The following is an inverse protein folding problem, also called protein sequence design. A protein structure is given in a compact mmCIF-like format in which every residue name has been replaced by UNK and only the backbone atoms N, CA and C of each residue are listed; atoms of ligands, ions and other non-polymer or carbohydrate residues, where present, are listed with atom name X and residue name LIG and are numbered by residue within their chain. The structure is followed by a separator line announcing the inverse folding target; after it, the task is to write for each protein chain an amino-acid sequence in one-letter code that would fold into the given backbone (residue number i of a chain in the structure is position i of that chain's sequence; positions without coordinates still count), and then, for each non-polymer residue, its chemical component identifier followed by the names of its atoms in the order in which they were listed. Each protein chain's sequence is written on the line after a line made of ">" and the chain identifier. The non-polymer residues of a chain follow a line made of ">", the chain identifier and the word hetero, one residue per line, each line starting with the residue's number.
data_IF_792963645756
#
_entry.id   IF_792963645756
#
_cell.length_a   1.000
_cell.length_b   1.000
_cell.length_c   1.000
_cell.angle_alpha   90.00
_cell.angle_beta   90.00
_cell.angle_gamma   90.00
#
_symmetry.space_group_name_H-M   'P 1'
#
loop_
_entity.id
_entity.type
_entity.pdbx_description
1 polymer ?
#
# COMPACT_ATOMS: atom_id res chain seq x y z
N UNK A 1 -24.77 -0.90 -30.40
CA UNK A 1 -23.60 -1.45 -29.74
C UNK A 1 -23.22 -1.34 -28.11
N UNK A 2 -22.96 -1.78 -27.85
CA UNK A 2 -22.31 -1.90 -26.08
C UNK A 2 -21.47 -0.87 -26.14
N UNK A 3 -21.96 0.19 -24.84
CA UNK A 3 -20.53 1.30 -24.68
C UNK A 3 -19.82 0.69 -24.18
N UNK A 4 -18.60 1.21 -24.40
CA UNK A 4 -17.14 0.98 -24.43
C UNK A 4 -17.22 1.46 -23.03
N UNK A 5 -16.52 0.58 -22.28
CA UNK A 5 -15.36 0.93 -20.66
C UNK A 5 -14.44 1.55 -21.06
N UNK A 6 -14.51 3.31 -20.47
CA UNK A 6 -13.03 4.00 -19.91
C UNK A 6 -12.59 4.53 -18.93
N UNK A 7 -11.66 4.24 -18.32
CA UNK A 7 -10.61 4.57 -17.35
C UNK A 7 -9.72 5.68 -17.63
N UNK A 8 -10.56 7.27 -16.67
CA UNK A 8 -9.43 8.20 -17.23
C UNK A 8 -8.42 8.16 -16.03
N UNK A 9 -7.18 7.83 -16.72
CA UNK A 9 -6.06 7.95 -15.54
C UNK A 9 -5.45 9.39 -15.38
N UNK A 10 -6.00 9.92 -14.28
CA UNK A 10 -4.98 11.37 -13.80
C UNK A 10 -3.94 10.85 -12.76
N UNK A 11 -2.76 11.51 -13.86
CA UNK A 11 -1.54 11.04 -12.82
C UNK A 11 -0.67 12.58 -12.62
N UNK A 12 -0.55 12.93 -11.23
CA UNK A 12 0.46 14.14 -11.23
C UNK A 12 1.82 14.43 -11.74
N UNK A 13 2.22 12.76 -11.80
CA UNK A 13 3.37 13.09 -12.75
C UNK A 13 3.71 13.29 -14.59
N UNK A 14 4.55 13.18 -14.46
CA UNK A 14 5.11 13.51 -15.75
C UNK A 14 4.32 12.31 -16.53
N UNK A 15 4.76 11.26 -16.72
CA UNK A 15 4.05 9.99 -17.20
C UNK A 15 3.11 8.94 -16.16
N UNK A 16 2.76 8.22 -16.73
CA UNK A 16 1.75 6.96 -16.10
C UNK A 16 1.96 6.11 -16.31
N UNK A 17 2.26 5.33 -15.51
CA UNK A 17 2.45 3.70 -14.97
C UNK A 17 2.33 2.77 -16.30
N UNK A 18 3.20 2.06 -17.05
CA UNK A 18 2.86 1.21 -17.72
C UNK A 18 2.04 0.25 -16.93
N UNK A 19 2.58 -0.25 -15.87
CA UNK A 19 2.43 -1.19 -15.13
C UNK A 19 0.51 -1.14 -14.86
N UNK A 20 0.08 -0.19 -14.17
CA UNK A 20 -1.23 0.29 -14.24
C UNK A 20 -2.18 0.50 -15.16
N UNK A 21 -1.32 0.89 -16.57
CA UNK A 21 -2.11 0.70 -17.73
C UNK A 21 -2.57 -0.57 -18.10
N UNK A 22 -1.30 -1.62 -17.61
CA UNK A 22 -1.71 -2.34 -18.23
C UNK A 22 -2.80 -3.91 -17.61
N UNK A 23 -2.89 -3.63 -16.21
CA UNK A 23 -3.80 -3.54 -15.28
C UNK A 23 -4.96 -3.63 -15.86
N UNK A 24 -5.40 -2.08 -15.56
CA UNK A 24 -6.33 -1.87 -16.15
C UNK A 24 -6.66 -2.51 -17.21
N UNK A 25 -6.00 -2.82 -18.84
CA UNK A 25 -6.55 -3.45 -19.91
C UNK A 25 -7.34 -5.20 -19.35
N UNK A 26 -6.00 -5.52 -18.50
CA UNK A 26 -6.08 -7.23 -18.24
C UNK A 26 -7.56 -7.11 -17.26
N UNK A 27 -8.06 -6.01 -16.75
CA UNK A 27 -8.72 -6.19 -15.40
C UNK A 27 -10.33 -5.77 -16.37
N UNK A 28 -10.18 -5.37 -17.96
CA UNK A 28 -11.21 -5.46 -18.86
C UNK A 28 -12.07 -4.27 -19.21
N UNK A 29 -11.01 -2.87 -18.91
CA UNK A 29 -11.25 -1.72 -19.09
C UNK A 29 -10.84 -2.08 -20.98
N UNK A 30 -12.21 -1.17 -21.94
CA UNK A 30 -11.81 -0.91 -23.56
C UNK A 30 -10.96 0.20 -23.64
N UNK A 31 -10.75 0.77 -23.26
CA UNK A 31 -10.33 2.67 -23.47
C UNK A 31 -9.64 2.96 -22.15
N UNK A 32 -8.55 3.38 -21.99
CA UNK A 32 -7.86 4.13 -21.24
C UNK A 32 -7.06 5.61 -21.89
N UNK A 33 -7.57 6.03 -21.00
CA UNK A 33 -7.46 8.06 -21.23
C UNK A 33 -5.99 8.46 -20.47
N UNK A 34 -4.69 8.35 -20.27
CA UNK A 34 -3.68 8.55 -19.32
C UNK A 34 -3.48 10.18 -19.58
N UNK A 35 -3.41 11.01 -18.40
CA UNK A 35 -3.30 12.86 -17.92
C UNK A 35 -2.41 12.67 -17.28
N UNK A 36 -1.13 13.60 -17.90
CA UNK A 36 -0.21 13.94 -17.10
C UNK A 36 0.01 15.04 -16.11
N UNK A 37 0.71 15.00 -15.47
CA UNK A 37 0.83 16.52 -14.75
C UNK A 37 -0.43 16.91 -14.19
N UNK A 38 -1.61 16.29 -13.83
CA UNK A 38 -2.53 16.57 -13.55
C UNK A 38 -2.46 17.20 -12.16
N UNK A 39 -2.98 18.38 -11.73
CA UNK A 39 -2.96 19.34 -10.63
C UNK A 39 -4.39 19.10 -9.66
N UNK A 40 -4.26 18.96 -8.21
CA UNK A 40 -5.55 18.79 -7.60
C UNK A 40 -6.40 19.96 -8.05
N UNK A 41 -6.23 21.51 -8.12
CA UNK A 41 -7.14 22.36 -8.42
C UNK A 41 -7.84 21.80 -9.48
N UNK A 42 -7.51 21.23 -10.46
CA UNK A 42 -8.36 20.95 -11.96
C UNK A 42 -8.81 19.59 -11.82
N UNK A 43 -9.25 18.77 -10.99
CA UNK A 43 -9.79 17.18 -10.40
C UNK A 43 -11.38 17.47 -10.38
N UNK A 44 -11.77 18.77 -9.85
CA UNK A 44 -13.29 18.76 -10.51
C UNK A 44 -13.47 19.17 -11.55
N UNK A 45 -12.94 20.32 -12.31
CA UNK A 45 -13.75 20.21 -13.64
C UNK A 45 -13.22 18.94 -14.49
N UNK A 46 -12.10 18.34 -14.27
CA UNK A 46 -12.03 16.92 -15.28
C UNK A 46 -12.85 15.99 -15.16
N UNK A 47 -13.31 15.68 -13.71
CA UNK A 47 -14.36 14.73 -13.18
C UNK A 47 -15.85 15.67 -13.73
N UNK A 48 -15.86 16.51 -13.59
CA UNK A 48 -17.09 17.04 -14.52
C UNK A 48 -17.43 16.72 -15.73
N UNK A 49 -16.16 17.15 -16.61
CA UNK A 49 -16.00 16.55 -17.77
C UNK A 49 -15.96 15.07 -18.38
N UNK A 50 -16.07 13.88 -16.99
CA UNK A 50 -15.79 13.08 -17.52
C UNK A 50 -17.24 12.47 -17.24
N UNK A 51 -18.68 12.78 -16.21
CA UNK A 51 -19.26 12.33 -15.97
C UNK A 51 -20.95 12.99 -16.95
N UNK A 52 -20.72 14.22 -17.52
CA UNK A 52 -21.44 14.70 -17.90
C UNK A 52 -21.20 14.56 -19.87
N UNK A 53 -20.07 13.96 -20.09
CA UNK A 53 -19.54 14.05 -21.38
C UNK A 53 -20.67 12.25 -21.70
N UNK A 54 -21.52 11.76 -21.08
CA UNK A 54 -22.18 10.53 -21.15
C UNK A 54 -23.27 10.89 -20.70
N UNK A 55 -24.49 9.60 -21.20
CA UNK A 55 -25.49 9.53 -20.27
C UNK A 55 -25.47 8.83 -19.02
N UNK A 56 -26.52 8.83 -18.12
CA UNK A 56 -26.13 8.23 -16.78
C UNK A 56 -26.09 6.43 -17.20
N UNK A 57 -26.45 5.90 -17.87
CA UNK A 57 -26.10 4.44 -18.02
C UNK A 57 -24.67 4.07 -18.89
N UNK A 58 -24.51 4.91 -19.21
CA UNK A 58 -23.00 5.26 -19.55
C UNK A 58 -22.03 5.39 -18.77
N UNK A 59 -22.51 6.56 -17.54
CA UNK A 59 -21.15 6.76 -17.08
C UNK A 59 -20.79 5.47 -15.97
N UNK A 60 -21.44 4.69 -15.36
CA UNK A 60 -21.39 3.41 -15.09
C UNK A 60 -20.13 2.52 -15.70
N UNK A 61 -19.94 3.10 -16.80
CA UNK A 61 -18.67 2.39 -17.63
C UNK A 61 -17.96 2.94 -17.67
N UNK A 62 -18.26 4.41 -17.24
CA UNK A 62 -16.83 5.03 -17.09
C UNK A 62 -16.05 5.02 -15.89
N UNK A 63 -14.88 5.32 -15.42
CA UNK A 63 -14.03 5.16 -14.24
C UNK A 63 -13.18 6.09 -14.02
N UNK A 64 -12.48 6.83 -12.84
CA UNK A 64 -11.51 7.57 -12.68
C UNK A 64 -10.53 6.44 -11.72
N UNK A 65 -9.13 6.52 -12.65
CA UNK A 65 -7.81 5.64 -11.74
C UNK A 65 -6.75 7.37 -11.11
N UNK A 66 -6.28 6.89 -10.17
CA UNK A 66 -5.15 8.12 -9.75
C UNK A 66 -4.05 7.91 -9.46
N UNK A 67 -3.38 7.82 -10.14
CA UNK A 67 -1.85 7.60 -10.07
C UNK A 67 -0.96 8.38 -8.94
N UNK A 68 0.45 8.52 -9.38
CA UNK A 68 1.76 9.41 -9.03
C UNK A 68 2.54 8.71 -7.78
N UNK A 69 2.65 9.35 -7.23
CA UNK A 69 3.77 9.06 -5.88
C UNK A 69 3.59 9.42 -4.57
N UNK A 70 3.00 10.47 -4.56
CA UNK A 70 2.32 10.76 -2.83
C UNK A 70 1.02 10.39 -2.65
N UNK A 71 0.85 9.64 -1.66
CA UNK A 71 -0.23 8.69 -0.83
C UNK A 71 -0.93 9.81 -0.55
N UNK A 72 -0.72 11.19 -0.51
CA UNK A 72 -1.60 12.26 0.71
C UNK A 72 -1.92 13.00 -0.72
N UNK A 73 -1.57 13.51 -1.56
CA UNK A 73 -1.95 13.60 -3.05
C UNK A 73 -2.66 13.17 -3.75
N UNK A 74 -2.13 11.93 -3.39
CA UNK A 74 -3.62 10.76 -4.63
C UNK A 74 -5.13 10.91 -4.09
N UNK A 75 -5.06 10.64 -2.65
CA UNK A 75 -6.38 11.03 -1.78
C UNK A 75 -7.04 11.95 -1.48
N UNK A 76 -5.95 13.26 -1.49
CA UNK A 76 -6.81 14.65 -1.90
C UNK A 76 -7.34 14.74 -3.06
N UNK A 77 -7.08 14.37 -4.00
CA UNK A 77 -7.10 14.03 -5.37
C UNK A 77 -8.70 13.55 -5.67
N UNK A 78 -8.76 12.39 -4.92
CA UNK A 78 -9.99 10.81 -4.65
C UNK A 78 -10.70 12.29 -4.10
N UNK A 79 -10.72 12.39 -2.91
CA UNK A 79 -11.39 13.39 -2.21
C UNK A 79 -11.92 14.51 -3.15
N UNK A 80 -10.90 14.93 -3.87
CA UNK A 80 -11.90 16.16 -4.70
C UNK A 80 -12.47 15.47 -6.08
N UNK A 81 -12.41 14.57 -6.33
CA UNK A 81 -13.53 13.76 -7.14
C UNK A 81 -14.94 14.21 -6.86
N UNK A 82 -15.39 13.42 -5.01
CA UNK A 82 -16.72 13.28 -4.50
C UNK A 82 -17.45 14.76 -4.76
N UNK A 83 -17.35 15.78 -4.41
CA UNK A 83 -18.15 16.96 -4.59
C UNK A 83 -18.13 17.40 -5.98
N UNK A 84 -17.53 17.05 -7.09
CA UNK A 84 -17.78 17.14 -8.27
C UNK A 84 -19.02 16.17 -8.93
N UNK A 85 -19.17 15.01 -8.62
CA UNK A 85 -20.49 14.09 -8.63
C UNK A 85 -21.70 14.90 -8.18
N UNK A 86 -22.57 14.70 -9.38
CA UNK A 86 -23.65 14.99 -9.36
C UNK A 86 -24.64 14.10 -9.89
N UNK A 87 -25.56 13.25 -9.19
CA UNK A 87 -26.41 12.32 -9.63
C UNK A 87 -27.58 12.45 -10.08
N UNK A 88 -27.92 12.27 -11.26
CA UNK A 88 -27.28 10.42 -11.57
C UNK A 88 -25.46 10.08 -12.21
N UNK A 89 -24.96 11.11 -12.25
CA UNK A 89 -23.66 11.56 -13.10
C UNK A 89 -23.00 11.18 -12.52
N UNK A 90 -22.43 9.65 -12.09
CA UNK A 90 -21.57 9.59 -11.13
C UNK A 90 -20.93 8.65 -11.71
N UNK A 91 -18.92 8.21 -11.01
CA UNK A 91 -18.15 7.28 -11.51
C UNK A 91 -17.66 6.80 -10.43
N UNK A 92 -16.72 5.50 -10.76
CA UNK A 92 -16.05 5.29 -9.74
C UNK A 92 -14.31 5.62 -9.71
N UNK A 93 -13.94 5.76 -8.37
CA UNK A 93 -12.87 6.25 -8.67
C UNK A 93 -11.44 5.55 -7.56
N UNK A 94 -10.74 5.19 -8.46
CA UNK A 94 -9.85 4.12 -7.53
C UNK A 94 -8.50 5.42 -7.38
N UNK A 95 -7.35 5.49 -6.14
CA UNK A 95 -6.62 5.70 -6.03
C UNK A 95 -5.05 4.69 -5.57
N UNK A 96 -4.24 4.76 -5.93
CA UNK A 96 -3.23 3.96 -5.95
C UNK A 96 -2.13 4.44 -6.51
N UNK A 97 -1.65 5.52 -5.90
CA UNK A 97 -0.25 6.18 -6.29
C UNK A 97 1.03 5.17 -6.06
N UNK A 98 1.69 4.69 -7.76
CA UNK A 98 3.06 3.68 -7.58
C UNK A 98 2.53 2.70 -6.83
N UNK A 99 1.38 2.24 -7.18
CA UNK A 99 0.74 0.57 -6.51
C UNK A 99 1.52 1.03 -4.56
N UNK A 100 1.37 1.56 -4.32
CA UNK A 100 1.81 2.07 -2.99
C UNK A 100 0.45 1.12 -1.91
N UNK A 101 -1.02 1.86 -2.19
CA UNK A 101 -1.76 1.57 -1.09
C UNK A 101 -2.52 -0.14 -1.72
N UNK A 102 -2.02 -1.18 -2.58
CA UNK A 102 -2.44 -2.09 -3.15
C UNK A 102 -1.25 -2.82 -2.86
N UNK A 103 0.04 -2.44 -2.31
CA UNK A 103 1.37 -3.29 -1.97
C UNK A 103 1.09 -3.30 -0.31
N UNK A 104 0.96 -2.04 -0.08
CA UNK A 104 0.80 -2.17 1.67
C UNK A 104 -0.18 -3.01 2.15
N UNK A 105 -1.45 -3.01 1.65
CA UNK A 105 -2.48 -4.04 1.59
C UNK A 105 -2.71 -5.22 1.66
N UNK A 106 -1.51 -5.53 0.42
CA UNK A 106 -1.16 -7.23 0.66
C UNK A 106 -0.14 -7.04 1.65
N UNK A 107 1.09 -6.33 1.67
CA UNK A 107 1.86 -6.83 2.31
C UNK A 107 1.52 -7.09 4.13
N UNK A 108 0.45 -6.17 4.35
CA UNK A 108 0.10 -6.28 6.07
C UNK A 108 -1.04 -7.43 5.72
N UNK A 109 -1.59 -7.88 4.89
CA UNK A 109 -2.93 -9.09 4.85
C UNK A 109 -1.57 -10.04 4.75
N UNK A 110 -1.09 -10.66 4.46
CA UNK A 110 0.03 -11.41 4.24
C UNK A 110 0.85 -11.58 5.76
N UNK A 111 1.34 -10.72 6.08
CA UNK A 111 1.61 -10.53 7.40
C UNK A 111 0.73 -11.07 8.96
N UNK A 112 -0.22 -10.19 8.78
CA UNK A 112 -1.49 -10.37 9.25
C UNK A 112 -2.08 -12.18 9.37
N UNK A 113 -1.93 -12.71 8.39
CA UNK A 113 -2.52 -14.24 7.96
C UNK A 113 -1.25 -15.15 9.00
N UNK A 114 0.18 -14.11 8.63
CA UNK A 114 0.98 -15.64 9.06
C UNK A 114 1.08 -15.57 10.91
N UNK A 115 0.99 -13.74 10.90
CA UNK A 115 0.95 -13.61 13.01
C UNK A 115 0.07 -14.77 13.39
N UNK A 116 -1.28 -14.46 12.63
CA UNK A 116 -2.60 -15.25 13.21
C UNK A 116 -2.16 -16.69 13.06
N UNK A 117 -1.74 -17.37 11.89
CA UNK A 117 -1.80 -18.77 11.73
C UNK A 117 -0.55 -19.43 12.74
N UNK A 118 0.67 -19.26 12.55
CA UNK A 118 1.76 -19.49 13.28
C UNK A 118 1.97 -18.94 14.97
N UNK A 119 0.97 -17.90 15.43
CA UNK A 119 1.78 -17.20 16.40
C UNK A 119 -0.12 -17.19 17.58
N UNK A 120 -0.70 -17.14 16.60
CA UNK A 120 -2.20 -16.72 17.23
C UNK A 120 -2.42 -15.77 17.78
N UNK A 121 -1.95 -14.80 17.47
CA UNK A 121 -2.37 -13.24 17.75
C UNK A 121 -2.65 -12.70 16.24
N UNK A 122 -2.99 -11.21 16.59
CA UNK A 122 -3.70 -10.27 15.80
C UNK A 122 -2.79 -8.96 15.87
N UNK A 123 -3.32 -8.19 14.72
CA UNK A 123 -2.04 -6.74 14.72
C UNK A 123 -2.30 -5.44 15.75
N UNK A 124 -3.26 -6.05 16.53
CA UNK A 124 -3.94 -5.42 17.75
C UNK A 124 -3.27 -5.65 18.95
N UNK A 125 -2.08 -4.81 19.27
CA UNK A 125 -1.51 -4.64 20.25
C UNK A 125 -0.26 -5.47 20.18
N UNK A 126 0.29 -5.65 18.84
CA UNK A 126 1.76 -5.86 18.47
C UNK A 126 2.54 -4.82 18.17
N UNK A 127 3.48 -4.44 18.51
CA UNK A 127 4.42 -3.58 18.09
C UNK A 127 4.98 -4.03 16.75
N UNK A 128 4.94 -2.82 15.65
CA UNK A 128 5.00 -3.03 14.54
C UNK A 128 6.26 -2.19 13.94
N UNK A 129 7.39 -2.04 13.73
CA UNK A 129 8.56 -1.56 12.71
C UNK A 129 8.54 -1.30 11.39
N UNK A 130 8.36 -0.12 10.62
CA UNK A 130 8.03 -0.23 8.98
C UNK A 130 9.62 0.68 8.71
N UNK A 131 10.99 -0.05 8.22
CA UNK A 131 12.07 0.20 7.44
C UNK A 131 11.21 1.11 6.36
N UNK A 132 11.87 1.87 5.61
CA UNK A 132 11.50 3.00 4.68
C UNK A 132 10.24 3.89 4.95
N UNK A 133 10.00 3.89 5.87
CA UNK A 133 8.62 4.33 6.81
C UNK A 133 7.78 5.57 6.10
N UNK A 134 8.90 6.24 5.62
CA UNK A 134 8.44 7.71 5.15
C UNK A 134 8.30 8.11 3.59
N UNK A 135 8.60 6.25 2.74
CA UNK A 135 8.61 6.32 1.51
C UNK A 135 6.63 6.02 1.61
N UNK A 136 6.02 5.67 0.28
CA UNK A 136 4.64 5.83 0.07
C UNK A 136 4.15 4.25 0.37
N UNK A 137 4.90 3.21 0.31
CA UNK A 137 4.17 2.05 0.51
C UNK A 137 4.20 2.05 1.97
N UNK A 138 5.97 2.72 2.61
CA UNK A 138 5.60 2.48 4.24
C UNK A 138 4.96 3.31 5.11
N UNK A 139 4.46 4.34 4.22
CA UNK A 139 3.38 5.27 5.22
C UNK A 139 1.82 4.22 5.27
N UNK A 140 2.04 3.90 4.17
CA UNK A 140 0.51 3.20 3.84
C UNK A 140 0.48 1.97 4.57
N UNK A 141 1.76 1.20 4.62
CA UNK A 141 1.84 0.23 5.22
C UNK A 141 1.54 0.19 7.10
N UNK A 142 2.23 1.62 7.59
CA UNK A 142 2.50 1.99 9.03
C UNK A 142 0.89 2.32 9.35
N UNK A 143 0.17 2.75 8.41
CA UNK A 143 -1.36 4.17 8.57
C UNK A 143 -2.27 2.38 8.58
N UNK A 144 -1.94 1.55 8.04
CA UNK A 144 -3.02 0.11 7.69
C UNK A 144 -2.41 -0.57 9.13
N UNK A 145 -1.41 -1.27 9.39
CA UNK A 145 -1.34 -1.17 10.85
C UNK A 145 -1.72 -0.39 11.95
N UNK A 146 -1.28 0.23 11.82
CA UNK A 146 -1.48 1.38 13.02
C UNK A 146 -3.73 1.50 13.04
N UNK A 147 -3.96 1.35 12.16
CA UNK A 147 -5.52 1.55 11.92
C UNK A 147 -5.78 0.29 12.97
N UNK A 148 -5.08 -0.87 12.00
CA UNK A 148 -5.68 -2.25 12.83
C UNK A 148 -5.42 -2.09 14.58
N UNK A 149 -5.39 -1.32 15.30
CA UNK A 149 -4.37 -1.30 16.51
C UNK A 149 -3.07 -1.98 16.70
N UNK A 150 -2.03 -1.69 15.81
CA UNK A 150 -1.11 -2.38 16.36
C UNK A 150 0.12 -0.94 16.80
N UNK A 151 0.73 -1.05 17.72
CA UNK A 151 1.88 0.39 17.64
C UNK A 151 2.96 0.71 17.20
N UNK A 152 3.23 1.33 15.91
CA UNK A 152 3.51 1.16 14.71
C UNK A 152 4.62 2.55 15.02
N UNK A 153 5.56 1.89 14.23
CA UNK A 153 6.85 3.47 14.39
C UNK A 153 7.38 3.03 12.58
N UNK A 154 7.05 4.63 12.43
CA UNK A 154 7.94 4.51 11.15
C UNK A 154 9.57 5.26 11.10
N UNK A 155 10.19 4.62 10.35
CA UNK A 155 11.48 4.39 10.01
C UNK A 155 12.59 5.46 9.30
N UNK A 156 12.90 6.23 9.39
CA UNK A 156 13.56 6.76 8.68
C UNK A 156 15.14 6.31 8.33
N UNK A 157 15.96 6.64 7.39
CA UNK A 157 17.15 6.06 7.82
C UNK A 157 18.65 7.46 8.02
N UNK A 158 17.73 8.54 7.97
CA UNK A 158 18.45 9.81 7.68
C UNK A 158 18.38 10.56 9.11
N UNK A 159 16.79 10.68 9.30
CA UNK A 159 15.74 12.44 9.51
C UNK A 159 15.08 11.42 10.66
N UNK A 160 15.26 11.63 11.92
CA UNK A 160 14.27 11.51 12.91
C UNK A 160 12.90 12.59 12.72
N UNK A 161 12.98 13.55 12.32
CA UNK A 161 12.03 15.13 12.37
C UNK A 161 11.25 14.42 11.00
N UNK A 162 12.15 13.91 9.92
CA UNK A 162 11.18 12.89 8.76
C UNK A 162 10.46 12.23 8.85
N UNK A 163 10.73 11.20 9.52
CA UNK A 163 9.74 10.20 10.41
C UNK A 163 9.15 10.31 11.22
N UNK A 164 8.94 11.85 12.17
CA UNK A 164 7.97 12.55 13.20
C UNK A 164 7.09 13.17 12.16
N UNK A 165 7.58 14.04 11.83
CA UNK A 165 6.56 14.64 10.42
C UNK A 165 5.53 14.01 9.72
N UNK A 166 6.60 13.02 8.93
CA UNK A 166 5.38 11.64 8.35
C UNK A 166 4.25 11.08 9.07
N UNK A 167 4.80 10.81 10.67
CA UNK A 167 3.96 10.29 11.44
C UNK A 167 2.77 11.42 12.06
N UNK A 168 3.04 11.89 12.46
CA UNK A 168 1.78 13.16 12.54
C UNK A 168 1.30 13.79 11.64
N UNK A 169 1.89 14.00 10.53
CA UNK A 169 0.56 14.63 9.21
C UNK A 169 -0.31 13.11 9.06
N UNK A 170 -0.02 11.73 8.57
CA UNK A 170 -0.86 10.98 8.30
C UNK A 170 -1.93 10.66 9.49
N UNK A 171 -1.05 11.08 10.81
CA UNK A 171 -2.09 10.74 12.09
C UNK A 171 -3.03 11.47 12.10
N UNK A 172 -2.86 12.86 11.65
CA UNK A 172 -4.08 13.59 11.54
C UNK A 172 -5.19 13.29 10.42
N UNK A 173 -4.65 13.20 9.53
CA UNK A 173 -5.01 12.77 8.35
C UNK A 173 -6.00 11.30 8.48
N UNK A 174 -5.93 10.69 8.87
CA UNK A 174 -6.66 8.77 8.80
C UNK A 174 -6.86 8.72 10.19
N UNK A 175 -6.67 9.47 11.30
CA UNK A 175 -6.93 8.59 12.43
C UNK A 175 -6.14 7.92 12.97
N UNK A 176 -5.32 7.55 12.86
CA UNK A 176 -3.85 6.67 13.07
C UNK A 176 -2.97 7.07 14.08
N UNK A 177 -2.47 6.41 14.81
CA UNK A 177 -1.08 6.78 16.26
C UNK A 177 0.09 6.28 16.10
N UNK A 178 0.65 6.92 14.77
CA UNK A 178 1.78 6.09 14.52
C UNK A 178 3.11 7.00 15.16
N UNK A 179 4.06 6.59 15.48
CA UNK A 179 5.19 7.61 15.81
C UNK A 179 6.57 6.92 14.86
N UNK A 180 7.62 8.49 14.62
CA UNK A 180 8.96 8.27 14.42
C UNK A 180 10.14 7.51 14.88
N UNK A 181 11.04 6.87 14.42
CA UNK A 181 12.02 6.62 14.32
C UNK A 181 12.89 6.57 13.70
N UNK A 182 14.49 7.01 13.75
CA UNK A 182 15.58 7.14 12.76
C UNK A 182 16.10 5.78 13.46
N UNK A 183 17.32 5.11 12.22
CA UNK A 183 18.06 3.92 12.38
C UNK A 183 18.99 4.26 10.67
N UNK A 184 20.05 4.76 11.08
CA UNK A 184 21.39 5.36 10.35
C UNK A 184 22.21 4.31 10.30
N UNK A 185 22.33 3.46 11.39
CA UNK A 185 23.49 1.90 11.71
C UNK A 185 22.54 0.81 12.02
N UNK A 186 23.31 -0.29 12.03
CA UNK A 186 22.97 -1.53 12.97
C UNK A 186 22.40 -1.58 14.03
N UNK A 187 23.49 -0.68 14.90
CA UNK A 187 22.94 -0.75 16.63
C UNK A 187 21.88 -0.05 16.56
N UNK A 188 21.46 0.95 15.53
CA UNK A 188 20.27 1.87 15.95
C UNK A 188 19.17 0.67 15.41
N UNK A 189 19.37 -0.11 14.58
CA UNK A 189 18.36 -0.42 14.13
C UNK A 189 17.84 -2.01 14.68
N UNK A 190 18.94 -2.71 15.40
CA UNK A 190 18.95 -3.69 16.69
C UNK A 190 17.92 -2.91 17.78
N UNK A 191 18.30 -1.47 18.04
CA UNK A 191 17.82 -1.31 19.65
C UNK A 191 16.33 -1.20 19.18
N UNK A 192 15.77 -0.47 17.81
CA UNK A 192 13.94 -0.68 17.17
C UNK A 192 13.22 -1.78 17.22
N UNK A 193 13.97 -2.65 16.78
CA UNK A 193 13.35 -4.13 16.84
C UNK A 193 13.18 -5.30 17.85
N UNK A 194 14.41 -4.79 18.86
CA UNK A 194 14.58 -5.44 20.11
C UNK A 194 13.34 -6.20 20.79
N UNK A 195 12.43 -5.33 20.98
CA UNK A 195 10.94 -6.04 21.36
C UNK A 195 9.68 -5.89 20.14
N UNK A 196 10.26 -5.92 18.80
CA UNK A 196 9.32 -5.66 18.05
C UNK A 196 8.87 -7.09 17.98
N UNK A 197 7.30 -7.29 17.68
CA UNK A 197 6.48 -8.52 17.08
C UNK A 197 6.25 -8.50 15.43
N UNK A 198 6.35 -7.13 15.06
CA UNK A 198 6.71 -7.08 13.54
C UNK A 198 7.35 -6.27 12.89
N UNK A 199 8.02 -6.92 11.48
CA UNK A 199 9.30 -6.05 10.75
C UNK A 199 8.85 -6.13 9.50
N UNK A 200 8.34 -5.10 8.97
CA UNK A 200 8.02 -3.99 7.56
C UNK A 200 9.47 -3.67 7.20
N UNK A 201 9.60 -4.32 6.64
CA UNK A 201 10.73 -3.68 4.96
C UNK A 201 10.36 -3.23 3.98
N UNK A 202 10.10 -1.94 3.46
CA UNK A 202 9.74 -1.28 2.23
C UNK A 202 10.65 -0.07 1.79
N UNK A 203 11.75 -0.13 1.99
CA UNK A 203 12.93 0.36 1.59
C UNK A 203 13.14 0.54 -0.28
N UNK A 204 13.95 0.88 -0.35
CA UNK A 204 14.42 1.25 -1.99
C UNK A 204 14.84 -0.12 -2.08
N UNK A 205 14.46 -0.60 -3.57
CA UNK A 205 15.10 -2.41 -4.11
C UNK A 205 16.28 -2.08 -4.05
N UNK A 206 16.92 -3.29 -3.55
CA UNK A 206 18.18 -3.63 -4.15
C UNK A 206 18.91 -3.06 -3.02
N UNK A 207 18.68 -2.79 -1.94
CA UNK A 207 18.86 -2.69 -0.81
C UNK A 207 18.55 -3.58 0.63
N UNK A 208 20.02 -4.00 1.05
CA UNK A 208 19.99 -4.46 2.38
C UNK A 208 19.54 -3.90 3.67
N UNK A 209 18.51 -3.91 4.75
CA UNK A 209 18.32 -2.79 5.36
C UNK A 209 18.77 -4.04 6.49
N UNK A 210 18.39 -4.99 7.05
CA UNK A 210 18.86 -5.72 8.35
C UNK A 210 18.90 -7.16 7.63
N UNK A 211 20.73 -7.24 8.59
CA UNK A 211 21.51 -8.58 8.16
C UNK A 211 20.69 -9.36 8.97
N UNK A 212 21.63 -10.49 8.56
CA UNK A 212 21.63 -11.38 10.11
C UNK A 212 21.96 -11.10 11.84
N UNK A 213 22.98 -10.50 11.75
CA UNK A 213 23.37 -9.94 13.07
C UNK A 213 22.38 -8.73 13.40
N UNK A 214 21.24 -7.89 13.18
CA UNK A 214 20.68 -7.15 13.33
C UNK A 214 19.18 -7.95 13.74
N UNK A 215 19.02 -8.75 12.99
CA UNK A 215 17.56 -9.21 12.67
C UNK A 215 18.02 -10.53 14.00
N UNK A 216 19.35 -11.00 14.78
CA UNK A 216 19.36 -12.26 15.60
C UNK A 216 19.12 -11.35 17.23
N UNK A 217 18.98 -9.75 17.13
CA UNK A 217 18.76 -8.79 18.56
C UNK A 217 17.28 -8.72 18.31
N UNK A 218 16.15 -9.18 17.32
CA UNK A 218 15.04 -9.00 17.07
C UNK A 218 14.10 -10.31 18.50
N UNK A 219 14.19 -10.24 19.51
CA UNK A 219 13.90 -11.47 20.71
C UNK A 219 12.25 -11.26 20.68
N UNK A 220 11.43 -10.78 20.26
CA UNK A 220 10.27 -11.12 20.22
C UNK A 220 9.74 -11.27 18.66
N UNK A 221 10.35 -11.15 17.48
CA UNK A 221 10.02 -11.25 16.35
C UNK A 221 8.84 -12.48 16.01
N UNK A 222 7.85 -11.85 15.63
CA UNK A 222 6.88 -12.97 15.07
C UNK A 222 6.96 -13.13 13.01
N UNK A 223 6.66 -11.57 12.67
CA UNK A 223 6.75 -12.02 11.53
C UNK A 223 7.57 -10.61 10.78
N UNK A 224 8.21 -11.10 9.80
CA UNK A 224 8.71 -10.15 9.58
C UNK A 224 8.24 -9.79 7.77
N UNK A 225 7.79 -8.97 7.13
CA UNK A 225 7.83 -8.95 5.62
C UNK A 225 8.59 -8.02 4.76
N UNK A 226 9.09 -8.62 3.48
CA UNK A 226 9.94 -8.08 2.82
C UNK A 226 9.00 -7.74 1.29
N UNK A 227 9.24 -6.31 0.99
CA UNK A 227 8.63 -6.33 -0.73
C UNK A 227 9.85 -5.91 -1.28
N UNK A 228 10.79 -6.02 -1.39
CA UNK A 228 11.90 -6.10 -2.26
C UNK A 228 12.57 -7.16 -2.92
N UNK A 229 11.84 -7.03 -4.14
CA UNK A 229 11.86 -8.27 -5.55
C UNK A 229 13.02 -8.22 -5.77
N UNK A 230 14.22 -7.09 -6.13
CA UNK A 230 15.32 -6.76 -6.60
C UNK A 230 16.76 -7.32 -5.30
N UNK A 231 17.52 -8.37 -5.46
CA UNK A 231 18.36 -8.74 -4.78
C UNK A 231 19.54 -7.61 -4.76
N UNK A 232 19.88 -7.19 -3.53
CA UNK A 232 20.08 -8.77 -2.16
C UNK A 232 18.47 -7.81 -1.58
N UNK A 233 17.60 -9.06 -0.75
CA UNK A 233 16.36 -9.26 0.03
C UNK A 233 17.08 -7.89 0.78
N UNK A 234 16.02 -6.70 0.95
CA UNK A 234 15.47 -6.04 1.99
C UNK A 234 16.01 -6.59 3.52
N UNK A 235 15.55 -7.61 4.21
CA UNK A 235 15.93 -8.75 5.14
C UNK A 235 16.66 -9.64 4.48
N UNK A 236 17.44 -9.71 5.49
CA UNK A 236 18.41 -11.34 5.13
C UNK A 236 17.64 -12.58 5.52
N UNK A 237 17.79 -13.47 4.81
CA UNK A 237 16.96 -14.70 5.64
C UNK A 237 15.96 -14.88 4.93
N UNK A 238 14.90 -13.90 4.30
CA UNK A 238 13.89 -13.99 3.62
C UNK A 238 13.82 -14.08 1.85
N UNK A 239 13.54 -15.38 1.48
CA UNK A 239 13.51 -15.69 0.12
C UNK A 239 11.99 -15.00 -0.48
N UNK A 240 12.44 -14.88 -1.86
CA UNK A 240 11.27 -13.94 -2.41
C UNK A 240 9.95 -14.30 -2.41
N UNK A 241 9.98 -16.07 -2.78
CA UNK A 241 9.02 -16.80 -2.57
C UNK A 241 8.28 -17.28 -1.35
N UNK A 242 9.01 -16.49 0.19
CA UNK A 242 8.36 -16.98 1.55
C UNK A 242 7.00 -16.63 1.60
N UNK A 243 6.59 -17.69 1.96
CA UNK A 243 4.94 -17.41 2.67
C UNK A 243 4.89 -17.98 3.87
N UNK A 244 4.96 -17.27 4.86
CA UNK A 244 5.74 -17.96 6.25
C UNK A 244 6.55 -19.03 6.45
N UNK A 245 7.70 -18.91 5.72
CA UNK A 245 8.82 -19.36 5.64
C UNK A 245 9.39 -19.40 6.82
N UNK A 246 9.78 -20.67 7.85
CA UNK A 246 10.56 -20.19 9.27
C UNK A 246 11.78 -19.63 8.91
N UNK A 247 12.31 -17.98 9.53
CA UNK A 247 13.47 -17.23 9.98
C UNK A 247 14.40 -18.03 10.32
N UNK A 248 15.71 -18.45 10.20
CA UNK A 248 16.39 -18.93 10.84
C UNK A 248 16.99 -18.23 11.57
N UNK A 249 16.87 -17.47 12.92
CA UNK A 249 17.61 -16.76 13.29
C UNK A 249 18.31 -17.58 14.24
N UNK A 250 19.49 -16.95 14.67
CA UNK A 250 20.45 -17.74 15.69
C UNK A 250 20.37 -17.61 17.09
N UNK A 251 18.92 -17.17 17.48
CA UNK A 251 18.36 -17.54 18.46
C UNK A 251 16.86 -17.48 18.43
N UNK A 252 17.07 -18.90 18.41
CA UNK A 252 15.74 -19.65 18.01
C UNK A 252 14.15 -19.78 19.13
N UNK A 253 14.22 -18.35 19.98
CA UNK A 253 13.48 -18.46 20.83
C UNK A 253 12.01 -17.65 20.32
N UNK A 254 12.02 -17.49 18.91
CA UNK A 254 10.43 -16.60 18.30
C UNK A 254 9.32 -17.71 17.80
N UNK A 255 10.28 -18.70 16.84
CA UNK A 255 9.59 -19.23 15.98
C UNK A 255 8.96 -18.21 14.30
N UNK A 256 9.77 -17.16 14.69
CA UNK A 256 9.62 -15.95 13.59
C UNK A 256 9.92 -16.52 11.91
N UNK A 257 8.33 -15.96 11.28
CA UNK A 257 8.73 -16.37 10.04
C UNK A 257 8.58 -15.42 8.99
N UNK A 258 8.99 -15.71 7.61
CA UNK A 258 9.72 -14.75 6.80
C UNK A 258 8.13 -14.49 5.34
N UNK A 259 7.63 -13.25 5.07
CA UNK A 259 7.28 -13.01 4.33
C UNK A 259 7.93 -12.50 2.92
N UNK A 260 8.21 -12.88 1.97
CA UNK A 260 8.80 -12.37 0.65
C UNK A 260 7.89 -12.00 -0.44
N UNK A 261 8.82 -11.05 -1.45
CA UNK A 261 8.26 -10.01 -2.18
C UNK A 261 7.49 -10.64 -3.18
N UNK A 262 8.06 -11.28 -3.76
CA UNK A 262 7.48 -12.05 -5.04
C UNK A 262 5.56 -12.91 -4.68
N UNK A 263 5.54 -13.65 -3.27
CA UNK A 263 4.38 -14.01 -2.78
C UNK A 263 3.54 -12.56 -2.13
N UNK A 264 4.14 -11.81 -1.73
CA UNK A 264 3.12 -10.48 -1.35
C UNK A 264 2.69 -9.96 -2.59
N UNK A 265 3.82 -9.26 -3.92
CA UNK A 265 3.55 -9.55 -4.92
C UNK A 265 2.53 -9.88 -5.73
N UNK A 266 2.00 -11.24 -6.08
CA UNK A 266 0.98 -12.57 -6.28
C UNK A 266 -0.28 -11.43 -5.70
N UNK A 267 -0.81 -11.26 -4.21
CA UNK A 267 -1.35 -11.20 -3.52
C UNK A 267 -1.85 -9.67 -3.82
N UNK A 268 -0.92 -8.30 -4.16
CA UNK A 268 -1.08 -7.16 -4.57
C UNK A 268 -1.51 -7.22 -6.52
N UNK A 269 -0.76 -8.23 -7.37
CA UNK A 269 -1.39 -8.07 -8.39
C UNK A 269 -2.90 -8.74 -8.81
N UNK A 270 -3.31 -9.57 -7.80
CA UNK A 270 -4.99 -9.93 -7.81
C UNK A 270 -5.40 -9.15 -7.33
N UNK A 271 -4.90 -8.57 -6.44
CA UNK A 271 -5.92 -7.12 -5.60
C UNK A 271 -6.16 -5.43 -6.25
N UNK A 272 -5.08 -5.46 -6.94
CA UNK A 272 -5.42 -4.28 -8.11
C UNK A 272 -6.33 -4.43 -9.28
N UNK A 273 -6.08 -6.08 -9.66
CA UNK A 273 -7.03 -6.43 -10.78
C UNK A 273 -8.64 -6.68 -10.10
N UNK A 274 -8.72 -6.95 -9.15
CA UNK A 274 -10.35 -7.12 -8.61
C UNK A 274 -10.76 -5.63 -8.09
N UNK A 275 -9.90 -4.70 -8.01
CA UNK A 275 -10.30 -3.67 -7.47
C UNK A 275 -10.52 -2.96 -8.66
N UNK A 276 -9.55 -2.85 -9.74
CA UNK A 276 -10.31 -2.22 -10.77
C UNK A 276 -11.74 -2.94 -11.78
N UNK A 277 -11.62 -4.16 -11.82
CA UNK A 277 -12.66 -5.04 -11.99
C UNK A 277 -13.87 -4.38 -11.31
N UNK A 278 -13.85 -4.33 -9.72
CA UNK A 278 -14.87 -3.91 -8.78
C UNK A 278 -15.47 -2.63 -9.23
N UNK A 279 -14.37 -1.68 -10.09
CA UNK A 279 -15.08 -0.22 -10.47
C UNK A 279 -15.82 -0.01 -11.74
N UNK A 280 -16.01 -1.62 -12.77
CA UNK A 280 -16.49 -2.01 -13.56
C UNK A 280 -17.86 -2.46 -13.37
N UNK A 281 -18.19 -3.40 -12.32
CA UNK A 281 -19.08 -4.04 -11.88
C UNK A 281 -19.84 -3.58 -11.04
N UNK A 282 -19.48 -2.52 -10.26
CA UNK A 282 -20.40 -1.59 -9.51
C UNK A 282 -21.89 -1.25 -9.54
N UNK A 283 -22.88 -1.21 -9.30
CA UNK A 283 -24.17 -0.66 -8.97
C UNK A 283 -24.28 0.46 -9.06
N UNK A 284 -23.33 0.83 -7.63
CA UNK A 284 -23.61 2.70 -7.62
C UNK A 284 -21.51 2.41 -7.84
N UNK A 285 -21.47 3.76 -7.79
CA UNK A 285 -19.91 4.29 -7.49
C UNK A 285 -18.97 3.96 -6.70
N UNK A 286 -18.00 3.48 -6.73
CA UNK A 286 -16.88 2.86 -5.63
C UNK A 286 -15.97 4.58 -5.71
N UNK A 287 -15.44 4.43 -4.08
CA UNK A 287 -14.28 5.62 -4.19
C UNK A 287 -13.61 4.45 -3.21
N UNK A 288 -12.29 4.07 -3.75
CA UNK A 288 -11.43 3.33 -3.69
C UNK A 288 -9.69 3.69 -3.24
N UNK A 289 -9.37 3.52 -1.52
CA UNK A 289 -8.34 3.59 -1.57
C UNK A 289 -7.34 2.39 -0.77
N UNK A 290 -6.61 2.77 0.17
CA UNK A 290 -5.66 1.73 0.96
C UNK A 290 -6.85 1.44 1.55
N UNK A 291 -7.83 1.25 2.40
CA UNK A 291 -8.63 0.50 3.46
C UNK A 291 -9.82 -0.39 3.00
N UNK A 292 -9.98 0.10 1.39
CA UNK A 292 -11.04 -0.64 0.65
C UNK A 292 -9.86 -2.04 0.49
N UNK A 293 -8.59 -1.43 -0.05
CA UNK A 293 -7.23 -2.30 -0.74
C UNK A 293 -7.14 -3.36 0.45
N UNK A 294 -7.18 -2.66 1.68
CA UNK A 294 -6.78 -3.75 2.94
C UNK A 294 -8.54 -4.59 3.04
N UNK A 295 -9.24 -4.52 3.18
CA UNK A 295 -10.23 -5.19 3.20
C UNK A 295 -10.63 -6.27 1.94
N UNK A 296 -10.25 -5.94 0.98
CA UNK A 296 -10.24 -7.02 0.27
C UNK A 296 -8.90 -7.65 0.10
N UNK A 297 -7.75 -7.44 0.44
CA UNK A 297 -6.59 -8.11 0.47
C UNK A 297 -6.45 -9.13 1.54
N UNK A 298 -7.36 -8.92 2.55
CA UNK A 298 -7.74 -9.87 3.20
C UNK A 298 -8.63 -11.14 2.86
N UNK A 299 -9.03 -11.04 1.81
CA UNK A 299 -9.92 -12.40 1.39
C UNK A 299 -8.67 -13.00 0.27
N UNK A 300 -8.07 -12.69 -0.54
CA UNK A 300 -7.03 -13.04 -0.91
C UNK A 300 -5.58 -13.99 -0.61
N UNK A 301 -5.83 -13.82 0.69
CA UNK A 301 -4.69 -14.25 1.59
C UNK A 301 -4.56 -15.80 1.92
#
# INVERSE_FOLDING_TARGET
>A
MAKRSILHMFDPMPNNSPFDINMALDAGFDVLMPYSNVKLETIHNLTQDAIFSRSPSASKKTAIFIGGRDMGMAIDMLQATKPAMVPPFEVSVFADPSGACTTAAALVACVEKALKQHHGKELKGSKAVVFGGTGPVGIATGVIASLQGAETILVDHLSIDSAKDAAKQYNRRFGATMSGGVARNDEEKAALIADADLVFCTAKAGIRVINAAVLAQAKQLKVAGDVNAVPPSGIEGIELNDLSAPLNLANQATNAVGVGALAIGNVKYQLQHELLKMMLEAEKPVFLDFREAFTKARTLV
#
